data_IF_601328963704
#
_entry.id   IF_601328963704
#
_cell.length_a   1.000
_cell.length_b   1.000
_cell.length_c   1.000
_cell.angle_alpha   90.00
_cell.angle_beta   90.00
_cell.angle_gamma   90.00
#
_symmetry.space_group_name_H-M   'P 1'
#
loop_
_entity.id
_entity.type
_entity.pdbx_description
1 polymer ?
#
# COMPACT_ATOMS: atom_id res chain seq x y z
N UNK A 1 53.54 -86.99 -25.13
CA UNK A 1 52.72 -85.38 -23.90
C UNK A 1 54.10 -85.37 -23.46
N UNK A 2 53.78 -83.49 -23.46
CA UNK A 2 53.55 -83.20 -25.01
C UNK A 2 54.26 -81.77 -25.26
N UNK A 3 54.40 -81.24 -25.83
CA UNK A 3 54.73 -80.22 -27.05
C UNK A 3 55.08 -79.09 -26.65
N UNK A 4 55.95 -78.22 -26.50
CA UNK A 4 56.21 -76.78 -25.88
C UNK A 4 55.73 -76.04 -27.51
N UNK A 5 54.27 -74.84 -27.33
CA UNK A 5 53.88 -73.93 -28.32
C UNK A 5 55.17 -72.90 -28.27
N UNK A 6 54.89 -72.48 -29.83
CA UNK A 6 56.09 -71.41 -30.14
C UNK A 6 54.89 -69.65 -29.83
N UNK A 7 55.24 -68.75 -29.11
CA UNK A 7 54.26 -67.48 -29.03
C UNK A 7 53.98 -66.94 -30.08
N UNK A 8 52.94 -66.55 -29.77
CA UNK A 8 51.80 -65.15 -30.96
C UNK A 8 52.64 -64.04 -30.73
N UNK A 9 52.83 -63.42 -32.00
CA UNK A 9 53.59 -62.06 -32.40
C UNK A 9 51.85 -61.25 -31.89
N UNK A 10 52.11 -60.16 -31.10
CA UNK A 10 51.28 -59.12 -31.07
C UNK A 10 50.54 -58.14 -32.24
N UNK A 11 49.53 -58.54 -32.41
CA UNK A 11 48.90 -57.84 -33.54
C UNK A 11 49.20 -56.16 -33.09
N UNK A 12 49.54 -54.88 -33.30
CA UNK A 12 49.21 -53.87 -33.53
C UNK A 12 48.11 -53.99 -33.41
N UNK A 13 47.07 -52.64 -32.40
CA UNK A 13 45.73 -52.37 -32.78
C UNK A 13 45.55 -50.86 -32.60
N UNK A 14 45.20 -50.51 -33.82
CA UNK A 14 45.17 -49.49 -34.23
C UNK A 14 43.84 -48.99 -33.41
N UNK A 15 43.69 -47.98 -32.39
CA UNK A 15 42.29 -48.41 -32.00
C UNK A 15 42.28 -46.71 -31.27
N UNK A 16 43.72 -45.85 -31.45
CA UNK A 16 43.88 -44.73 -30.34
C UNK A 16 43.25 -43.46 -31.61
N UNK A 17 42.51 -43.09 -31.84
CA UNK A 17 42.12 -41.92 -32.46
C UNK A 17 41.00 -41.33 -33.23
N UNK A 18 39.82 -42.10 -32.34
CA UNK A 18 37.83 -41.99 -32.26
C UNK A 18 37.87 -41.35 -31.29
N UNK A 19 38.17 -41.34 -30.32
CA UNK A 19 37.52 -40.66 -28.59
C UNK A 19 38.10 -39.50 -28.51
N UNK A 20 38.82 -38.82 -28.74
CA UNK A 20 39.63 -37.76 -28.94
C UNK A 20 38.46 -36.59 -29.82
N UNK A 21 38.05 -36.81 -30.66
CA UNK A 21 37.81 -36.11 -31.81
C UNK A 21 36.19 -35.35 -31.32
N UNK A 22 35.36 -36.83 -30.66
CA UNK A 22 34.18 -36.48 -30.21
C UNK A 22 33.93 -35.81 -29.36
N UNK A 23 35.31 -35.69 -27.96
CA UNK A 23 35.32 -34.95 -26.80
C UNK A 23 35.47 -33.66 -27.19
N UNK A 24 36.31 -32.93 -28.47
CA UNK A 24 36.56 -31.88 -28.77
C UNK A 24 35.35 -31.19 -29.04
N UNK A 25 34.37 -32.06 -30.05
CA UNK A 25 33.66 -31.63 -31.03
C UNK A 25 32.42 -31.28 -30.01
N UNK A 26 31.81 -31.76 -29.03
CA UNK A 26 30.79 -31.52 -28.51
C UNK A 26 31.38 -30.58 -26.93
N UNK A 27 32.59 -29.97 -26.86
CA UNK A 27 33.08 -29.22 -25.69
C UNK A 27 33.24 -27.77 -27.06
N UNK A 28 33.59 -27.20 -28.56
CA UNK A 28 33.55 -26.70 -29.23
C UNK A 28 31.63 -26.07 -29.27
N UNK A 29 31.09 -27.23 -29.40
CA UNK A 29 29.45 -27.07 -29.52
C UNK A 29 28.85 -26.58 -28.27
N UNK A 30 29.07 -26.89 -27.09
CA UNK A 30 28.81 -26.37 -25.93
C UNK A 30 29.74 -25.06 -25.92
N UNK A 31 30.48 -24.40 -26.33
CA UNK A 31 30.78 -23.20 -26.25
C UNK A 31 30.11 -22.53 -27.25
N UNK A 32 30.09 -22.49 -28.57
CA UNK A 32 29.25 -22.25 -29.80
C UNK A 32 27.67 -21.93 -29.30
N UNK A 33 27.03 -23.09 -28.42
CA UNK A 33 25.91 -22.70 -28.10
C UNK A 33 25.64 -21.82 -26.58
N UNK A 34 26.55 -21.73 -25.73
CA UNK A 34 27.01 -21.04 -24.60
C UNK A 34 26.75 -19.48 -25.40
N UNK A 35 27.54 -19.19 -26.04
CA UNK A 35 27.70 -17.82 -26.58
C UNK A 35 26.93 -17.20 -26.88
N UNK A 36 25.88 -18.53 -28.42
CA UNK A 36 25.03 -18.12 -29.39
C UNK A 36 23.68 -18.04 -28.30
N UNK A 37 23.37 -18.40 -27.04
CA UNK A 37 23.03 -17.97 -25.82
C UNK A 37 23.03 -16.71 -25.67
N UNK A 38 24.34 -16.60 -24.98
CA UNK A 38 24.24 -15.37 -24.34
C UNK A 38 24.63 -14.27 -25.59
N UNK A 39 24.48 -14.16 -26.74
CA UNK A 39 24.24 -13.26 -27.81
C UNK A 39 23.27 -12.87 -28.15
N UNK A 40 22.26 -13.81 -28.05
CA UNK A 40 21.06 -13.79 -28.18
C UNK A 40 19.84 -13.38 -27.34
N UNK A 41 20.30 -13.63 -26.10
CA UNK A 41 19.91 -13.33 -24.64
C UNK A 41 19.54 -12.08 -24.45
N UNK A 42 18.64 -11.19 -24.49
CA UNK A 42 18.27 -9.65 -23.99
C UNK A 42 19.20 -9.26 -22.54
N UNK A 43 19.88 -8.10 -22.63
CA UNK A 43 20.47 -7.63 -21.59
C UNK A 43 19.38 -8.34 -19.91
N UNK A 44 19.64 -8.76 -19.05
CA UNK A 44 18.77 -8.86 -18.13
C UNK A 44 18.19 -6.90 -17.59
N UNK A 45 17.03 -7.48 -17.55
CA UNK A 45 16.28 -6.42 -17.81
C UNK A 45 16.49 -5.44 -16.01
N UNK A 46 17.14 -4.00 -15.98
CA UNK A 46 16.71 -3.78 -14.82
C UNK A 46 15.50 -4.20 -13.60
N UNK A 47 15.70 -4.90 -12.53
CA UNK A 47 14.66 -5.07 -12.20
C UNK A 47 13.29 -4.01 -11.87
N UNK A 48 11.66 -4.26 -12.44
CA UNK A 48 11.09 -3.12 -12.96
C UNK A 48 11.06 -1.93 -11.19
N UNK A 49 11.56 -1.03 -11.39
CA UNK A 49 11.06 0.26 -10.18
C UNK A 49 10.32 -0.33 -9.80
N UNK A 50 10.04 -0.17 -8.14
CA UNK A 50 9.17 -0.06 -7.42
C UNK A 50 8.16 1.10 -7.98
N UNK A 51 6.99 0.32 -7.87
CA UNK A 51 6.26 1.64 -8.04
C UNK A 51 5.57 1.96 -6.42
N UNK A 52 4.52 3.15 -6.57
CA UNK A 52 4.66 3.66 -5.74
C UNK A 52 2.93 3.86 -5.47
N UNK A 53 2.94 4.61 -4.00
CA UNK A 53 0.78 4.98 -3.72
C UNK A 53 1.31 5.53 -2.50
N UNK A 54 0.82 7.26 -2.42
CA UNK A 54 0.98 7.93 -1.05
C UNK A 54 -0.78 8.07 -1.14
N UNK A 55 -0.68 7.99 0.19
CA UNK A 55 -2.04 8.37 1.24
C UNK A 55 -1.95 9.19 2.02
N UNK A 56 -2.58 10.15 2.13
CA UNK A 56 -2.26 11.25 3.37
C UNK A 56 -3.67 11.04 4.17
N UNK A 57 -3.71 10.79 5.61
CA UNK A 57 -4.98 10.60 6.18
C UNK A 57 -5.18 11.77 7.14
N UNK A 58 -6.00 12.74 6.82
CA UNK A 58 -5.86 14.22 7.22
C UNK A 58 -7.36 14.13 8.49
N UNK A 59 -6.17 13.04 9.74
CA UNK A 59 -7.00 13.29 10.98
C UNK A 59 -7.33 14.73 11.90
N UNK A 60 -8.18 14.48 12.79
CA UNK A 60 -8.52 15.87 13.69
C UNK A 60 -7.19 15.80 14.71
N UNK A 61 -6.79 15.34 15.51
CA UNK A 61 -5.31 15.26 15.77
C UNK A 61 -3.81 15.11 15.18
N UNK A 62 -3.51 15.28 13.97
CA UNK A 62 -2.76 14.80 13.27
C UNK A 62 -3.15 14.26 11.61
N UNK A 63 -2.16 14.74 10.97
CA UNK A 63 -2.07 14.07 10.21
C UNK A 63 -0.87 13.23 9.46
N UNK A 64 -1.25 11.94 8.66
CA UNK A 64 -0.10 10.93 8.39
C UNK A 64 0.21 10.91 6.77
N UNK A 65 1.54 10.29 6.58
CA UNK A 65 1.32 9.99 5.26
C UNK A 65 1.85 8.57 5.43
N UNK A 66 1.07 7.67 4.78
CA UNK A 66 1.34 6.42 4.30
C UNK A 66 2.01 6.42 2.64
N UNK A 67 3.08 5.43 2.93
CA UNK A 67 3.60 6.06 1.28
C UNK A 67 4.05 4.08 1.14
N UNK A 68 3.39 3.57 0.39
CA UNK A 68 3.17 1.73 -0.13
C UNK A 68 3.81 1.77 -1.17
N UNK A 69 4.81 0.67 -1.02
CA UNK A 69 5.75 0.20 -2.16
C UNK A 69 4.96 -0.93 -2.97
N UNK A 70 4.45 -0.90 -4.14
CA UNK A 70 3.79 -1.79 -4.74
C UNK A 70 4.48 -2.86 -4.95
N UNK A 71 4.12 -4.09 -5.86
CA UNK A 71 4.75 -5.44 -5.64
C UNK A 71 4.33 -5.36 -6.96
N UNK A 72 5.19 -6.38 -7.45
CA UNK A 72 4.53 -6.76 -9.38
C UNK A 72 3.27 -6.96 -9.82
N UNK A 73 2.55 -7.83 -8.56
CA UNK A 73 0.67 -7.37 -8.62
C UNK A 73 0.04 -6.14 -8.76
N UNK A 74 0.82 -5.57 -7.93
CA UNK A 74 0.37 -4.10 -8.12
C UNK A 74 -0.58 -4.08 -6.51
N UNK A 75 0.00 -4.96 -5.47
CA UNK A 75 -0.54 -4.80 -4.28
C UNK A 75 0.54 -4.15 -3.48
N UNK A 76 -0.05 -3.75 -2.42
CA UNK A 76 0.78 -3.00 -1.03
C UNK A 76 2.08 -4.14 -0.35
N UNK A 77 3.38 -3.90 -0.73
CA UNK A 77 4.07 -4.82 0.09
C UNK A 77 4.11 -3.91 1.53
N UNK A 78 3.72 -4.57 2.44
CA UNK A 78 3.34 -3.70 3.52
C UNK A 78 4.71 -3.67 4.30
N UNK A 79 5.88 -4.43 4.30
CA UNK A 79 6.67 -4.65 4.98
C UNK A 79 8.28 -3.60 4.26
N UNK A 80 8.17 -3.11 2.73
CA UNK A 80 8.33 -2.05 2.25
C UNK A 80 7.46 -0.81 2.71
N UNK A 81 6.73 -0.69 3.01
CA UNK A 81 5.61 0.30 3.03
C UNK A 81 6.42 1.38 4.55
N UNK A 82 6.22 2.59 4.15
CA UNK A 82 6.64 3.37 5.25
C UNK A 82 5.31 4.76 5.79
N UNK A 83 5.31 5.10 7.05
CA UNK A 83 4.81 6.04 7.78
C UNK A 83 5.53 7.35 8.21
N UNK A 84 4.77 8.28 8.35
CA UNK A 84 5.09 9.55 8.96
C UNK A 84 3.98 10.53 9.40
N UNK A 85 4.00 10.76 10.71
CA UNK A 85 3.45 11.73 10.98
C UNK A 85 3.42 13.22 11.64
N UNK A 86 2.28 14.37 11.19
CA UNK A 86 2.57 15.66 12.01
C UNK A 86 1.32 15.94 12.88
N UNK A 87 1.68 16.84 13.68
CA UNK A 87 0.46 17.21 14.30
C UNK A 87 0.96 18.60 14.94
N UNK A 88 -0.44 20.10 14.93
CA UNK A 88 -1.79 19.39 15.16
C UNK A 88 -2.33 18.50 13.19
N UNK A 89 -3.69 18.29 13.48
CA UNK A 89 -4.55 17.54 12.35
C UNK A 89 -5.26 18.87 12.05
N UNK A 90 -5.11 18.51 10.96
CA UNK A 90 -5.97 19.44 9.53
C UNK A 90 -7.20 20.74 10.27
N UNK A 91 -7.80 19.70 11.29
CA UNK A 91 -8.87 20.76 11.24
C UNK A 91 -8.32 21.54 12.62
N UNK A 92 -7.11 21.54 12.75
CA UNK A 92 -6.73 22.84 13.76
C UNK A 92 -6.53 23.62 13.05
N UNK A 93 -6.23 23.99 11.76
CA UNK A 93 -6.14 24.92 10.80
C UNK A 93 -7.39 25.55 10.20
N UNK A 94 -8.61 25.90 11.11
CA UNK A 94 -10.26 25.87 11.24
C UNK A 94 -9.94 27.79 11.23
N UNK A 95 -9.28 28.45 11.71
CA UNK A 95 -8.75 29.86 11.82
C UNK A 95 -7.86 30.38 10.93
N UNK A 96 -6.66 29.13 10.13
CA UNK A 96 -5.92 30.05 9.80
C UNK A 96 -5.58 29.04 8.32
N UNK A 97 -7.20 28.84 7.62
CA UNK A 97 -6.96 27.85 6.51
C UNK A 97 -5.71 27.71 5.46
N UNK A 98 -5.43 28.90 5.17
CA UNK A 98 -3.98 28.89 4.45
C UNK A 98 -2.69 28.38 4.53
N UNK A 99 -2.90 27.94 6.00
CA UNK A 99 -1.42 27.48 6.30
C UNK A 99 -1.62 25.23 6.71
N UNK A 100 -3.02 25.48 6.30
CA UNK A 100 -3.11 23.95 6.38
C UNK A 100 -2.52 22.60 5.10
N UNK A 101 -1.96 23.11 3.86
CA UNK A 101 -0.76 23.15 2.72
C UNK A 101 0.07 22.34 3.27
N UNK A 102 0.94 23.96 4.23
CA UNK A 102 2.09 24.29 4.47
C UNK A 102 2.39 23.04 5.16
N UNK A 103 1.29 22.73 6.49
CA UNK A 103 1.62 21.57 7.47
C UNK A 103 1.74 20.22 6.50
N UNK A 104 1.47 20.05 5.50
CA UNK A 104 1.96 18.75 4.82
C UNK A 104 3.07 19.01 4.41
N UNK A 105 3.91 19.35 4.06
CA UNK A 105 5.23 20.14 3.76
C UNK A 105 6.47 19.02 4.45
N UNK A 106 6.31 18.79 5.66
CA UNK A 106 7.35 17.15 5.67
C UNK A 106 6.94 16.07 5.20
N UNK A 107 5.21 15.52 5.70
CA UNK A 107 5.06 14.88 5.30
C UNK A 107 5.01 14.51 3.15
N UNK A 108 5.34 15.85 2.50
CA UNK A 108 5.54 15.49 1.22
C UNK A 108 7.05 14.98 1.00
N UNK A 109 8.19 15.85 1.76
CA UNK A 109 9.57 15.65 1.96
C UNK A 109 9.82 14.05 2.11
N UNK A 110 9.40 13.83 3.29
CA UNK A 110 9.45 12.21 3.87
C UNK A 110 9.00 11.17 2.72
N UNK A 111 8.00 11.57 2.20
CA UNK A 111 7.70 10.77 0.40
C UNK A 111 8.39 10.86 -0.42
N UNK A 112 8.94 11.57 -0.64
CA UNK A 112 9.79 12.16 -1.75
C UNK A 112 11.28 11.36 -1.35
N UNK A 113 11.31 11.32 -0.42
CA UNK A 113 12.90 10.88 0.06
C UNK A 113 12.14 9.09 0.49
N UNK A 114 11.38 8.46 0.20
CA UNK A 114 11.05 7.01 0.17
C UNK A 114 10.41 6.77 -0.99
N UNK A 115 10.41 7.65 -1.86
CA UNK A 115 10.26 7.16 -3.37
C UNK A 115 11.83 7.53 -4.46
N UNK A 116 12.43 8.45 -3.33
CA UNK A 116 14.08 8.41 -4.28
C UNK A 116 14.21 8.84 -5.34
N UNK A 117 13.40 9.17 -5.75
CA UNK A 117 13.87 9.71 -7.70
C UNK A 117 12.65 10.55 -8.37
N UNK A 118 13.23 11.57 -8.93
CA UNK A 118 11.60 12.39 -9.44
C UNK A 118 10.52 11.60 -10.65
N UNK A 119 11.61 10.89 -11.54
CA UNK A 119 10.78 10.28 -12.54
C UNK A 119 9.93 9.35 -11.70
N UNK A 120 9.99 8.48 -10.83
CA UNK A 120 9.19 7.82 -9.81
C UNK A 120 8.07 8.63 -8.98
N UNK A 121 8.67 10.07 -8.74
CA UNK A 121 7.61 10.54 -8.12
C UNK A 121 6.07 11.17 -9.02
N UNK A 122 6.64 11.32 -10.47
CA UNK A 122 6.15 12.27 -11.26
C UNK A 122 5.22 10.83 -11.53
N UNK A 123 5.29 9.80 -11.33
CA UNK A 123 4.59 8.53 -11.50
C UNK A 123 4.01 8.22 -10.38
N UNK A 124 3.92 8.15 -9.55
CA UNK A 124 3.23 8.09 -7.61
C UNK A 124 1.80 8.61 -7.53
N UNK A 125 1.14 8.41 -7.60
CA UNK A 125 -0.04 9.47 -6.81
C UNK A 125 -0.14 9.53 -5.59
N UNK A 126 -0.67 10.77 -5.33
CA UNK A 126 -0.37 11.11 -3.70
C UNK A 126 -2.16 11.50 -3.86
N UNK A 127 -2.90 10.73 -2.70
CA UNK A 127 -4.73 11.30 -2.37
C UNK A 127 -4.30 11.76 -0.74
N UNK A 128 -5.60 12.56 -0.62
CA UNK A 128 -5.40 12.84 0.91
C UNK A 128 -7.00 12.77 1.15
N UNK A 129 -7.00 11.82 2.15
CA UNK A 129 -8.48 11.62 2.70
C UNK A 129 -8.21 12.00 4.19
N UNK A 130 -9.67 13.30 4.15
CA UNK A 130 -9.36 13.58 5.83
C UNK A 130 -10.70 13.07 6.40
N UNK A 131 -10.95 13.27 7.80
CA UNK A 131 -11.53 12.46 8.09
C UNK A 131 -12.71 13.33 8.84
N UNK A 132 -13.56 12.67 10.08
CA UNK A 132 -14.13 13.06 10.74
C UNK A 132 -13.78 14.41 11.25
N UNK A 133 -12.93 14.89 11.78
CA UNK A 133 -12.21 16.15 12.56
C UNK A 133 -12.63 17.66 10.89
N UNK A 134 -12.43 17.26 9.82
CA UNK A 134 -13.14 17.90 8.55
C UNK A 134 -14.97 17.71 8.72
N UNK A 135 -15.09 16.98 8.93
CA UNK A 135 -16.79 16.64 8.90
C UNK A 135 -17.43 17.56 9.71
N UNK A 136 -16.63 17.78 10.86
CA UNK A 136 -17.24 18.58 11.95
C UNK A 136 -17.19 20.33 11.93
N UNK A 137 -16.45 20.93 10.33
CA UNK A 137 -16.20 22.41 9.97
C UNK A 137 -17.16 22.98 9.27
N UNK A 138 -17.77 23.73 9.50
CA UNK A 138 -18.09 24.75 8.22
C UNK A 138 -17.95 24.10 7.00
N UNK A 139 -19.04 24.00 6.14
CA UNK A 139 -18.71 23.94 4.54
C UNK A 139 -17.50 24.61 3.96
N UNK A 140 -17.60 25.56 4.33
CA UNK A 140 -16.53 27.34 3.81
C UNK A 140 -15.18 26.89 4.31
N UNK A 141 -15.36 26.59 5.54
CA UNK A 141 -13.62 26.75 6.02
C UNK A 141 -13.49 25.08 5.85
N UNK A 142 -14.14 24.75 5.79
CA UNK A 142 -13.84 22.81 5.64
C UNK A 142 -12.78 22.60 3.61
N UNK A 143 -13.80 23.63 2.99
CA UNK A 143 -13.14 23.49 1.00
C UNK A 143 -11.99 24.79 1.24
N UNK A 144 -12.09 25.51 2.40
CA UNK A 144 -10.88 26.30 2.07
C UNK A 144 -9.69 25.85 2.78
N UNK A 145 -9.67 25.13 3.94
CA UNK A 145 -8.55 23.69 3.78
C UNK A 145 -8.50 22.86 2.75
N UNK A 146 -9.31 22.57 2.00
CA UNK A 146 -8.74 21.68 1.11
C UNK A 146 -8.27 22.11 -0.22
N UNK A 147 -8.71 23.29 -0.15
CA UNK A 147 -8.04 23.77 -1.37
C UNK A 147 -6.41 24.58 -1.03
N UNK A 148 -5.76 24.72 0.45
CA UNK A 148 -4.75 24.90 0.45
C UNK A 148 -4.55 23.69 0.19
N UNK A 149 -4.58 22.15 0.94
CA UNK A 149 -3.80 21.42 0.68
C UNK A 149 -4.19 20.41 -0.20
N UNK A 150 -4.90 21.04 -1.65
CA UNK A 150 -4.59 20.63 -3.04
C UNK A 150 -3.53 21.32 -3.81
N UNK A 151 -3.42 23.13 -3.49
CA UNK A 151 -2.15 23.75 -3.80
C UNK A 151 -0.84 22.93 -3.42
N UNK A 152 -0.79 22.57 -2.21
CA UNK A 152 0.59 22.02 -1.52
C UNK A 152 0.62 20.39 -2.31
N UNK A 153 -0.29 20.37 -2.68
CA UNK A 153 -0.27 18.63 -3.09
C UNK A 153 -0.14 18.77 -5.16
N UNK A 154 -0.31 19.88 -5.37
CA UNK A 154 0.22 20.13 -6.96
C UNK A 154 1.45 20.72 -7.00
N UNK A 155 1.97 21.11 -6.23
CA UNK A 155 3.63 21.90 -5.88
C UNK A 155 4.44 20.86 -5.66
N UNK A 156 3.61 19.60 -5.39
CA UNK A 156 4.57 18.34 -4.84
C UNK A 156 5.80 17.62 -5.58
N UNK A 157 5.01 17.62 -7.04
CA UNK A 157 6.04 16.53 -8.08
C UNK A 157 5.68 15.32 -8.26
N UNK A 158 4.26 14.88 -7.19
CA UNK A 158 3.67 13.61 -7.10
C UNK A 158 2.83 13.78 -8.50
N UNK A 159 2.17 12.60 -9.20
CA UNK A 159 1.02 13.06 -9.70
C UNK A 159 -0.51 12.97 -8.86
N UNK A 160 -1.14 13.99 -9.01
CA UNK A 160 -2.10 14.51 -8.10
C UNK A 160 -3.81 15.01 -9.39
N UNK A 161 -4.80 14.63 -8.63
CA UNK A 161 -5.72 15.09 -8.98
C UNK A 161 -6.71 15.78 -8.03
N UNK A 162 -7.33 16.97 -8.15
CA UNK A 162 -7.83 18.10 -7.46
C UNK A 162 -8.90 17.36 -6.41
N UNK A 163 -9.26 16.12 -7.30
CA UNK A 163 -10.52 15.26 -6.79
C UNK A 163 -10.43 14.28 -5.70
N UNK A 164 -8.68 14.37 -5.71
CA UNK A 164 -8.23 13.42 -5.20
C UNK A 164 -7.65 13.78 -3.68
N UNK A 165 -8.21 15.05 -3.34
CA UNK A 165 -8.17 15.64 -1.77
C UNK A 165 -9.47 15.76 -1.30
N UNK A 166 -10.12 15.43 -0.88
CA UNK A 166 -11.53 15.18 -0.06
C UNK A 166 -11.66 14.67 1.23
N UNK A 167 -12.48 15.44 1.80
CA UNK A 167 -13.32 14.35 3.09
C UNK A 167 -13.99 13.53 2.85
N UNK A 168 -13.51 12.13 3.28
CA UNK A 168 -14.27 11.16 2.88
C UNK A 168 -15.31 10.40 4.37
N UNK A 169 -16.85 10.24 3.44
CA UNK A 169 -17.56 9.14 4.51
C UNK A 169 -17.19 8.76 5.67
N UNK A 170 -17.66 8.34 6.93
CA UNK A 170 -17.56 8.00 7.62
C UNK A 170 -17.60 6.33 7.88
N UNK A 171 -18.74 6.04 6.46
CA UNK A 171 -18.57 4.57 5.86
C UNK A 171 -17.46 4.20 4.91
N UNK A 172 -17.24 4.96 4.48
CA UNK A 172 -15.78 5.10 3.32
C UNK A 172 -14.90 4.23 4.75
N UNK A 173 -14.54 5.16 5.92
CA UNK A 173 -13.24 5.06 6.42
C UNK A 173 -13.28 3.88 7.21
N UNK A 174 -14.51 3.16 7.85
CA UNK A 174 -14.76 1.64 7.69
C UNK A 174 -14.47 0.98 7.26
N UNK A 175 -15.16 1.00 5.91
CA UNK A 175 -14.84 0.37 4.49
C UNK A 175 -13.17 -0.11 3.99
N UNK A 176 -12.23 1.04 4.78
CA UNK A 176 -11.12 0.86 4.52
C UNK A 176 -10.27 0.37 5.51
N UNK A 177 -10.53 0.30 6.16
CA UNK A 177 -10.23 -0.21 8.12
C UNK A 177 -10.00 -1.80 7.92
N UNK A 178 -11.57 -2.21 7.49
CA UNK A 178 -11.98 -3.51 7.28
C UNK A 178 -10.90 -4.04 5.89
N UNK A 179 -11.04 -2.68 4.91
CA UNK A 179 -10.01 -3.83 4.00
C UNK A 179 -8.55 -4.16 4.23
N UNK A 180 -7.91 -3.21 4.72
CA UNK A 180 -6.75 -2.82 5.70
C UNK A 180 -6.31 -4.05 6.83
N UNK A 181 -7.33 -4.43 7.56
CA UNK A 181 -7.21 -5.59 8.60
C UNK A 181 -7.51 -7.03 7.71
N UNK A 182 -8.34 -6.81 6.70
CA UNK A 182 -8.49 -8.33 6.34
C UNK A 182 -7.51 -9.02 5.30
N UNK A 183 -6.49 -7.78 4.62
CA UNK A 183 -5.99 -7.88 3.69
C UNK A 183 -4.47 -8.40 4.61
N UNK A 184 -4.26 -7.58 5.72
CA UNK A 184 -2.99 -8.63 6.61
C UNK A 184 -3.52 -9.68 7.02
N UNK A 185 -4.50 -10.09 7.76
CA UNK A 185 -5.22 -11.27 7.82
C UNK A 185 -5.17 -12.54 6.40
N UNK A 186 -5.13 -11.71 5.13
CA UNK A 186 -4.57 -12.81 4.01
C UNK A 186 -6.08 -13.39 3.28
N UNK A 187 -7.42 -12.86 4.25
CA UNK A 187 -8.89 -12.87 4.22
C UNK A 187 -9.39 -12.65 3.19
N UNK A 188 -9.17 -11.36 2.38
CA UNK A 188 -9.37 -10.54 1.90
C UNK A 188 -8.61 -11.54 0.02
N UNK A 189 -10.21 -10.96 -1.02
CA UNK A 189 -9.86 -12.14 -2.02
C UNK A 189 -10.30 -13.77 -2.10
N UNK A 190 -10.34 -13.76 -0.68
CA UNK A 190 -11.13 -15.31 -0.13
C UNK A 190 -12.61 -15.31 0.00
N UNK A 191 -12.83 -15.99 0.74
CA UNK A 191 -14.85 -16.39 1.43
C UNK A 191 -14.70 -15.48 2.24
N UNK A 192 -15.93 -14.39 2.07
CA UNK A 192 -16.71 -13.43 2.68
C UNK A 192 -16.72 -13.93 3.90
N UNK A 193 -17.13 -14.81 4.52
CA UNK A 193 -17.54 -15.31 6.00
C UNK A 193 -16.13 -15.73 6.80
N UNK A 194 -15.05 -16.04 6.20
CA UNK A 194 -13.70 -15.87 7.06
C UNK A 194 -13.42 -14.67 7.14
N UNK A 195 -13.58 -13.54 6.31
CA UNK A 195 -13.62 -11.87 7.22
C UNK A 195 -13.73 -11.64 8.47
N UNK A 196 -12.85 -10.85 9.24
CA UNK A 196 -13.26 -10.58 10.27
C UNK A 196 -14.11 -8.91 10.22
N UNK A 197 -14.62 -8.91 11.24
CA UNK A 197 -15.24 -7.22 11.91
C UNK A 197 -14.46 -6.68 12.21
N UNK A 198 -14.66 -5.01 12.08
CA UNK A 198 -13.55 -4.17 12.76
C UNK A 198 -14.49 -2.97 13.47
N UNK A 199 -14.02 -2.78 14.82
CA UNK A 199 -14.13 -1.46 15.38
C UNK A 199 -13.42 -0.94 15.32
N UNK A 200 -13.43 0.44 14.64
CA UNK A 200 -11.81 1.56 14.22
C UNK A 200 -13.01 2.82 15.94
N UNK A 201 -11.49 3.34 16.63
CA UNK A 201 -12.05 4.38 17.40
C UNK A 201 -11.32 5.44 17.14
N UNK A 202 -11.83 6.66 15.98
CA UNK A 202 -10.73 7.54 15.54
C UNK A 202 -11.20 8.94 17.00
N UNK A 203 -10.19 9.79 16.95
CA UNK A 203 -10.69 11.25 17.64
C UNK A 203 -11.94 11.61 17.85
N UNK A 204 -12.69 11.86 16.56
CA UNK A 204 -14.35 12.30 16.32
C UNK A 204 -15.10 11.51 16.19
N UNK A 205 -15.03 10.17 15.67
CA UNK A 205 -16.05 8.99 15.47
C UNK A 205 -15.70 7.47 15.89
N UNK A 206 -16.70 6.43 15.84
CA UNK A 206 -16.63 5.72 15.99
C UNK A 206 -16.62 4.81 14.54
N UNK A 207 -16.29 3.71 14.10
CA UNK A 207 -16.68 2.85 13.12
C UNK A 207 -16.80 1.45 13.14
N UNK A 208 -17.95 0.88 12.63
CA UNK A 208 -18.09 -0.58 12.57
C UNK A 208 -18.24 -1.07 11.71
N UNK A 209 -17.96 -1.90 11.24
CA UNK A 209 -18.05 -2.67 9.66
C UNK A 209 -17.67 -4.28 9.58
N UNK A 210 -18.59 -4.90 8.74
CA UNK A 210 -18.01 -6.15 9.03
C UNK A 210 -18.85 -6.68 7.85
N UNK A 211 -18.96 -7.82 7.23
CA UNK A 211 -19.48 -8.59 6.19
C UNK A 211 -20.90 -9.28 7.17
N UNK A 212 -21.78 -8.59 5.75
CA UNK A 212 -23.41 -9.32 6.52
C UNK A 212 -24.11 -9.59 5.30
N UNK A 213 -24.95 -10.76 5.47
CA UNK A 213 -25.88 -11.49 4.71
C UNK A 213 -27.30 -10.87 4.67
N UNK A 214 -27.58 -10.25 5.50
CA UNK A 214 -29.11 -9.11 5.59
C UNK A 214 -29.60 -8.67 4.94
N UNK A 215 -30.47 -8.25 4.47
CA UNK A 215 -30.88 -7.12 3.44
C UNK A 215 -30.84 -6.06 4.49
N UNK A 216 -29.52 -4.85 4.22
CA UNK A 216 -29.59 -3.50 4.82
C UNK A 216 -30.03 -2.53 4.18
N UNK A 217 -30.21 -1.55 4.95
CA UNK A 217 -30.62 -0.35 4.35
C UNK A 217 -29.42 0.07 3.68
N UNK A 218 -29.83 0.90 2.42
CA UNK A 218 -28.93 1.23 1.64
C UNK A 218 -27.64 2.53 1.90
N UNK A 219 -28.17 3.21 3.45
CA UNK A 219 -26.87 3.68 3.80
C UNK A 219 -26.20 3.08 4.72
N UNK A 220 -26.04 1.73 4.58
CA UNK A 220 -25.81 1.06 5.90
C UNK A 220 -24.95 -0.10 5.11
N UNK A 221 -25.05 -0.05 3.77
CA UNK A 221 -24.67 -1.18 2.60
C UNK A 221 -23.39 -0.71 1.68
N UNK A 222 -22.56 -1.43 1.47
CA UNK A 222 -20.93 -1.22 0.65
C UNK A 222 -21.02 -2.31 -0.22
N UNK A 223 -21.17 -2.30 -1.08
CA UNK A 223 -19.98 -3.29 -1.87
C UNK A 223 -18.68 -3.24 -2.28
N UNK A 224 -17.95 -4.09 -1.83
CA UNK A 224 -16.58 -3.53 -2.28
C UNK A 224 -15.97 -4.96 -2.77
N UNK A 225 -15.38 -4.93 -4.22
CA UNK A 225 -14.64 -6.30 -4.67
C UNK A 225 -13.06 -5.96 -5.09
N UNK A 226 -12.50 -7.26 -4.60
CA UNK A 226 -11.16 -7.37 -4.43
C UNK A 226 -10.67 -9.07 -5.07
N UNK A 227 -9.96 -9.00 -5.69
CA UNK A 227 -9.53 -10.21 -6.38
C UNK A 227 -10.21 -11.23 -6.74
N UNK A 228 -11.46 -10.56 -7.56
CA UNK A 228 -12.62 -11.15 -7.92
C UNK A 228 -13.64 -11.58 -6.84
N UNK A 229 -13.61 -11.06 -5.78
CA UNK A 229 -14.60 -11.56 -4.42
C UNK A 229 -15.55 -10.28 -4.42
N UNK A 230 -16.75 -10.37 -4.60
CA UNK A 230 -17.89 -9.46 -3.76
C UNK A 230 -17.57 -9.15 -2.48
N UNK A 231 -17.86 -8.53 -1.85
CA UNK A 231 -18.39 -8.36 0.03
C UNK A 231 -19.48 -7.51 -0.36
N UNK A 232 -20.45 -7.96 0.45
CA UNK A 232 -21.56 -6.89 1.22
C UNK A 232 -21.12 -6.52 2.31
N UNK A 233 -20.38 -5.25 2.71
CA UNK A 233 -20.76 -4.97 3.97
C UNK A 233 -21.48 -3.74 4.30
N UNK A 234 -21.97 -4.62 5.83
CA UNK A 234 -22.08 -3.56 6.89
C UNK A 234 -21.32 -2.43 7.32
N UNK A 235 -21.93 -1.03 6.92
CA UNK A 235 -20.73 -0.06 7.38
C UNK A 235 -21.26 1.21 8.41
N UNK A 236 -21.06 1.55 9.36
CA UNK A 236 -21.81 2.64 10.00
C UNK A 236 -20.54 3.67 10.65
N UNK A 237 -21.31 4.78 10.95
CA UNK A 237 -19.99 5.78 11.05
C UNK A 237 -20.59 6.48 12.50
N UNK A 238 -20.12 6.14 13.78
CA UNK A 238 -20.73 7.47 14.80
C UNK A 238 -20.10 8.40 15.16
N UNK A 239 -20.37 9.60 14.48
CA UNK A 239 -20.19 11.27 14.81
C UNK A 239 -20.24 10.85 16.26
N UNK A 240 -19.29 11.77 17.06
CA UNK A 240 -19.38 12.49 18.11
C UNK A 240 -19.08 10.77 19.74
N UNK A 241 -18.87 9.57 18.87
CA UNK A 241 -18.79 8.66 19.53
C UNK A 241 -17.16 8.19 19.41
N UNK A 242 -16.33 9.38 18.94
CA UNK A 242 -14.51 9.23 18.85
C UNK A 242 -13.53 9.41 20.62
N UNK A 243 -12.62 8.74 20.62
CA UNK A 243 -12.16 8.47 21.99
C UNK A 243 -11.86 10.22 22.84
N UNK A 244 -11.87 11.56 21.69
CA UNK A 244 -11.74 12.58 22.27
C UNK A 244 -13.34 13.38 22.50
N UNK A 245 -13.96 12.98 21.81
CA UNK A 245 -15.28 13.37 21.78
C UNK A 245 -16.48 13.03 22.77
N UNK A 246 -15.90 12.29 23.21
CA UNK A 246 -16.57 11.10 24.21
C UNK A 246 -15.92 11.79 25.77
N UNK A 247 -14.92 12.75 25.87
CA UNK A 247 -13.56 13.09 26.59
C UNK A 247 -14.17 14.05 26.62
N UNK A 248 -14.86 15.11 25.96
CA UNK A 248 -14.86 16.45 25.77
C UNK A 248 -16.48 16.31 26.00
N UNK A 249 -17.20 15.18 25.31
CA UNK A 249 -18.69 15.16 26.46
C UNK A 249 -18.60 14.89 27.81
N UNK A 250 -17.94 14.09 28.53
CA UNK A 250 -17.45 14.50 29.88
C UNK A 250 -17.56 15.17 30.43
N UNK A 251 -16.39 16.07 30.11
CA UNK A 251 -16.07 17.21 30.64
C UNK A 251 -17.37 18.29 30.82
N UNK A 252 -17.75 18.29 29.87
CA UNK A 252 -18.88 19.02 29.74
C UNK A 252 -19.91 18.43 30.17
N UNK A 253 -20.47 17.22 30.95
CA UNK A 253 -20.91 16.19 32.04
C UNK A 253 -20.68 17.08 33.27
N UNK A 254 -19.42 16.77 33.90
CA UNK A 254 -19.13 17.21 35.15
C UNK A 254 -19.09 18.57 35.29
N UNK A 255 -18.72 19.68 34.39
CA UNK A 255 -18.97 20.74 34.50
C UNK A 255 -20.95 21.67 34.73
N UNK A 256 -21.11 21.19 33.98
CA UNK A 256 -22.79 21.12 34.19
C UNK A 256 -23.47 20.53 35.53
N UNK A 257 -22.85 19.81 36.22
CA UNK A 257 -22.98 18.95 37.84
C UNK A 257 -22.29 20.00 38.67
N UNK A 258 -21.40 21.18 38.41
CA UNK A 258 -20.40 21.64 39.48
C UNK A 258 -18.91 21.10 40.01
N UNK A 259 -18.86 19.83 39.22
CA UNK A 259 -17.98 19.03 39.49
C UNK A 259 -16.70 20.03 38.76
N UNK A 260 -15.39 20.24 39.23
CA UNK A 260 -14.20 20.94 38.91
C UNK A 260 -13.28 19.50 38.83
N UNK A 261 -12.58 19.44 37.10
CA UNK A 261 -11.71 18.57 37.05
C UNK A 261 -10.38 18.94 36.96
N UNK A 262 -9.93 18.85 38.01
CA UNK A 262 -8.28 19.05 38.07
C UNK A 262 -7.46 18.68 37.35
#
# INVERSE_FOLDING_TARGET
MPEPTKPLSPRASRGRCRLCGLCLGSALLAIVVSTLVHLLSPPPQPAPSPSFSIIIDGGSTGTRAHVFSLGPDGRPDLARSAVMRVSPGLSSFAADTARAGESLRPLLEFAKEKVGSEGAAAATEVRLMATAGLRLLEESVREAILVSCRNALRASGFRFEDSWAKVIPGSDEGVYAWVAANYALGTLGGDPHKTIGIIELGGASAQLTFVSDEVLPLELSTNFTFGGTTYTLYSNSFLNFGQNAAQDSYREILKSRGITVC
#
